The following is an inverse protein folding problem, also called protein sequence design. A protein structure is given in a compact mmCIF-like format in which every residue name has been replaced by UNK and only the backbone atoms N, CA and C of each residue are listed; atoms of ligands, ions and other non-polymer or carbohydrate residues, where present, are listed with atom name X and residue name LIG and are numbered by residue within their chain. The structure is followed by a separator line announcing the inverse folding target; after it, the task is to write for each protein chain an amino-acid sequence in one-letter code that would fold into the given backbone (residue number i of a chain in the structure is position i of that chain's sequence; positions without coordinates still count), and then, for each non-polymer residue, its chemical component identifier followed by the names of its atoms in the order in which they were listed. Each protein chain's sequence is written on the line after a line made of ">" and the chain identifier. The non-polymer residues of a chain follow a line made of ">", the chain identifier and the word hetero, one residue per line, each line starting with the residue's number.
data_IF_411155666836
#
_entry.id   IF_411155666836
#
_cell.length_a   1.000
_cell.length_b   1.000
_cell.length_c   1.000
_cell.angle_alpha   90.00
_cell.angle_beta   90.00
_cell.angle_gamma   90.00
#
_symmetry.space_group_name_H-M   'P 1'
#
loop_
_entity.id
_entity.type
_entity.pdbx_description
1 polymer ?
#
# COMPACT_ATOMS: atom_id res chain seq x y z
N UNK A 1 -9.33 19.34 22.60
CA UNK A 1 -9.71 17.76 22.50
C UNK A 1 -8.43 16.97 21.54
N UNK A 2 -7.74 16.37 22.02
CA UNK A 2 -6.77 15.41 21.17
C UNK A 2 -7.75 14.48 20.38
N UNK A 3 -7.78 14.79 19.43
CA UNK A 3 -8.59 13.37 18.49
C UNK A 3 -7.95 11.90 18.93
N UNK A 4 -8.70 11.08 18.68
CA UNK A 4 -7.87 8.99 18.52
C UNK A 4 -7.51 9.28 17.50
N UNK A 5 -7.86 9.99 16.71
CA UNK A 5 -8.05 9.39 15.27
C UNK A 5 -6.84 10.06 14.21
N UNK A 6 -6.46 9.56 13.25
CA UNK A 6 -4.66 9.91 12.36
C UNK A 6 -5.90 9.90 11.23
N UNK A 7 -6.14 11.41 10.76
CA UNK A 7 -6.79 11.16 9.17
C UNK A 7 -5.35 11.52 8.11
N UNK A 8 -5.81 10.64 7.28
CA UNK A 8 -5.12 10.21 6.22
C UNK A 8 -5.69 11.04 4.92
N UNK A 9 -4.43 11.31 3.93
CA UNK A 9 -5.49 11.28 2.44
C UNK A 9 -4.50 10.37 1.47
N UNK A 10 -5.13 9.93 0.51
CA UNK A 10 -4.85 9.51 -0.34
C UNK A 10 -4.14 10.44 -1.80
N UNK A 11 -3.32 10.34 -2.10
CA UNK A 11 -2.37 11.76 -2.81
C UNK A 11 -2.78 10.90 -4.31
N UNK A 12 -3.49 10.23 -4.53
CA UNK A 12 -3.86 9.39 -6.17
C UNK A 12 -5.25 10.19 -6.25
N UNK A 13 -5.71 10.79 -5.07
CA UNK A 13 -7.26 11.10 -5.51
C UNK A 13 -7.35 12.51 -4.75
N UNK A 14 -6.63 13.13 -4.68
CA UNK A 14 -6.46 14.79 -4.54
C UNK A 14 -5.64 15.75 -5.32
N UNK A 15 -6.01 16.94 -5.36
CA UNK A 15 -5.24 17.97 -5.85
C UNK A 15 -4.32 17.41 -7.14
N UNK A 16 -5.34 16.69 -8.38
CA UNK A 16 -4.82 16.01 -9.44
C UNK A 16 -4.50 16.91 -10.37
N UNK A 17 -3.99 18.52 -9.86
CA UNK A 17 -3.38 18.97 -11.03
C UNK A 17 -2.20 19.43 -10.76
N UNK A 18 -1.50 18.81 -9.65
CA UNK A 18 -0.50 18.90 -9.03
C UNK A 18 0.18 18.03 -9.48
N UNK A 19 1.81 18.02 -9.66
CA UNK A 19 2.72 16.87 -9.95
C UNK A 19 2.77 16.54 -8.06
N UNK A 20 2.64 14.83 -8.59
CA UNK A 20 2.37 14.07 -6.91
C UNK A 20 3.46 14.46 -5.50
N UNK A 21 4.66 14.58 -6.31
CA UNK A 21 5.48 15.51 -4.82
C UNK A 21 4.68 16.70 -4.24
N UNK A 22 3.89 17.75 -4.88
CA UNK A 22 3.50 18.37 -4.72
C UNK A 22 2.19 18.19 -4.37
N UNK A 23 1.76 17.33 -4.72
CA UNK A 23 0.40 16.70 -3.36
C UNK A 23 0.41 16.29 -2.12
N UNK A 24 1.82 15.72 -1.93
CA UNK A 24 1.96 14.97 -0.81
C UNK A 24 2.30 16.18 0.12
N UNK A 25 3.32 17.11 0.05
CA UNK A 25 3.90 18.35 0.76
C UNK A 25 2.41 19.13 1.23
N UNK A 26 1.35 19.61 0.13
CA UNK A 26 0.43 20.18 0.67
C UNK A 26 -0.66 19.22 1.26
N UNK A 27 -0.81 18.11 1.30
CA UNK A 27 -1.53 17.01 2.42
C UNK A 27 -0.81 17.17 3.68
N UNK A 28 0.47 17.14 3.61
CA UNK A 28 1.06 17.37 4.58
C UNK A 28 1.38 19.00 5.49
N UNK A 29 1.10 19.52 4.60
CA UNK A 29 1.12 21.15 5.02
C UNK A 29 -0.21 21.64 5.49
N UNK A 30 -0.90 20.59 5.18
CA UNK A 30 -2.50 20.66 5.55
C UNK A 30 -2.66 19.88 6.94
N UNK A 31 -2.01 19.05 7.93
CA UNK A 31 -2.20 18.22 9.07
C UNK A 31 -2.12 16.98 9.08
N UNK A 32 -2.47 16.89 7.64
CA UNK A 32 -3.07 15.31 7.28
C UNK A 32 -1.20 14.50 6.98
N UNK A 33 -1.58 12.88 7.25
CA UNK A 33 -1.04 11.92 7.04
C UNK A 33 -1.31 11.13 5.62
N UNK A 34 -0.59 10.67 4.73
CA UNK A 34 -0.72 10.53 3.42
C UNK A 34 -0.58 8.84 3.28
N UNK A 35 -1.52 8.54 2.27
CA UNK A 35 -1.95 7.08 1.78
C UNK A 35 -1.56 7.46 0.46
N UNK A 36 -0.44 6.59 -0.43
CA UNK A 36 -0.43 6.54 -1.17
C UNK A 36 -0.52 4.80 -2.25
N UNK A 37 -0.42 4.43 -3.48
CA UNK A 37 -1.08 3.34 -4.49
C UNK A 37 0.22 2.86 -4.51
N UNK A 38 0.51 2.60 -5.60
CA UNK A 38 1.53 2.18 -6.23
C UNK A 38 2.53 2.98 -6.08
N UNK A 39 3.72 2.24 -5.71
CA UNK A 39 4.83 2.81 -5.10
C UNK A 39 5.67 2.62 -6.60
N UNK A 40 5.81 2.11 -7.62
CA UNK A 40 6.40 1.69 -8.96
C UNK A 40 6.79 3.13 -10.10
N UNK A 41 6.17 3.31 -9.58
CA UNK A 41 6.58 4.93 -10.89
C UNK A 41 6.43 6.21 -9.93
N UNK A 42 7.10 6.08 -8.35
CA UNK A 42 7.24 6.99 -7.77
C UNK A 42 9.25 7.49 -7.37
N UNK A 43 9.41 8.28 -7.43
CA UNK A 43 10.51 9.26 -6.35
C UNK A 43 10.34 8.76 -4.91
N UNK A 44 10.75 7.57 -4.43
CA UNK A 44 10.27 7.12 -3.10
C UNK A 44 11.70 8.07 -2.60
N UNK A 45 12.97 8.50 -2.61
CA UNK A 45 13.53 9.05 -1.63
C UNK A 45 13.25 10.95 -1.83
N UNK A 46 12.71 11.15 -2.76
CA UNK A 46 12.28 12.57 -2.58
C UNK A 46 10.71 12.50 -1.90
N UNK A 47 9.91 11.28 -1.64
CA UNK A 47 8.51 11.49 -1.06
C UNK A 47 9.26 11.14 0.47
N UNK A 48 10.46 10.30 0.95
CA UNK A 48 10.58 10.06 2.25
C UNK A 48 11.30 12.07 2.42
N UNK A 49 12.21 12.42 1.35
CA UNK A 49 12.55 13.77 1.79
C UNK A 49 11.25 14.79 2.04
N UNK A 50 10.18 14.66 1.84
CA UNK A 50 8.59 15.47 2.36
C UNK A 50 8.52 15.81 3.92
N UNK A 51 9.21 14.82 4.57
CA UNK A 51 8.76 14.32 5.98
C UNK A 51 7.32 14.22 5.89
N UNK A 52 6.56 13.99 5.33
CA UNK A 52 5.16 13.53 5.47
C UNK A 52 5.15 11.99 6.15
N UNK A 53 4.01 11.39 7.09
CA UNK A 53 4.26 10.83 7.59
C UNK A 53 2.57 9.84 6.52
N UNK A 54 3.59 8.69 6.11
CA UNK A 54 3.01 7.52 5.21
C UNK A 54 2.38 6.48 6.00
N UNK A 55 0.99 6.61 5.62
CA UNK A 55 0.49 5.50 6.55
C UNK A 55 -0.33 4.06 6.40
N UNK A 56 -0.20 3.62 5.07
CA UNK A 56 -0.28 3.30 3.89
C UNK A 56 0.06 3.13 2.70
N UNK A 57 0.35 1.98 2.11
CA UNK A 57 0.60 2.04 0.58
C UNK A 57 0.41 0.36 0.05
N UNK A 58 0.15 0.24 -1.40
CA UNK A 58 -0.02 -0.94 -1.51
C UNK A 58 1.26 -1.70 -1.42
N UNK A 59 0.64 -2.90 -0.99
CA UNK A 59 1.70 -3.54 -0.65
C UNK A 59 2.64 -5.09 -1.46
N UNK A 60 2.01 -5.38 -2.52
CA UNK A 60 2.39 -5.72 -3.86
C UNK A 60 2.27 -5.19 -5.23
N UNK A 61 2.96 -5.66 -5.91
CA UNK A 61 2.98 -5.09 -7.31
C UNK A 61 1.92 -6.10 -8.09
N UNK A 62 2.16 -7.14 -8.23
CA UNK A 62 1.04 -7.87 -9.20
C UNK A 62 0.98 -9.33 -8.37
N UNK A 63 0.23 -10.26 -9.20
CA UNK A 63 -0.66 -11.28 -8.17
C UNK A 63 -1.32 -11.28 -7.92
N UNK A 64 -1.94 -12.33 -7.18
CA UNK A 64 -3.69 -12.92 -6.73
C UNK A 64 -3.76 -13.72 -5.72
N UNK A 65 -4.69 -13.42 -4.44
CA UNK A 65 -4.64 -14.59 -3.71
C UNK A 65 -5.66 -16.46 -4.14
N UNK A 66 -5.93 -15.97 -5.41
CA UNK A 66 -7.78 -16.56 -5.81
C UNK A 66 -7.05 -18.27 -6.14
N UNK A 67 -5.40 -18.67 -6.63
CA UNK A 67 -4.95 -19.25 -7.24
C UNK A 67 -3.56 -19.15 -6.70
N UNK A 68 -2.78 -20.52 -6.40
CA UNK A 68 -1.40 -21.10 -5.89
C UNK A 68 -0.46 -20.26 -7.06
N UNK A 69 -0.74 -20.02 -8.02
CA UNK A 69 0.27 -19.05 -9.25
C UNK A 69 0.86 -17.90 -9.22
N UNK A 70 -1.00 -17.28 -8.69
CA UNK A 70 -0.73 -16.39 -8.41
C UNK A 70 -0.66 -15.51 -7.22
N UNK A 71 -1.24 -16.66 -6.17
CA UNK A 71 -0.39 -16.34 -4.40
C UNK A 71 1.07 -16.12 -4.45
N UNK A 72 2.05 -16.87 -5.12
CA UNK A 72 3.11 -17.00 -5.44
C UNK A 72 3.56 -15.62 -6.17
N UNK A 73 2.99 -15.23 -7.06
CA UNK A 73 3.59 -13.99 -7.75
C UNK A 73 3.21 -12.80 -6.71
N UNK A 74 2.18 -12.77 -5.98
CA UNK A 74 1.77 -11.49 -4.70
C UNK A 74 2.79 -11.68 -4.22
N UNK A 75 3.42 -12.66 -3.42
CA UNK A 75 4.28 -12.87 -2.07
C UNK A 75 5.61 -12.58 -2.65
N UNK A 76 6.06 -12.60 -4.50
CA UNK A 76 7.40 -12.51 -4.69
C UNK A 76 7.55 -11.19 -5.10
N UNK A 77 5.87 -10.06 -5.29
CA UNK A 77 6.21 -8.52 -5.14
C UNK A 77 5.93 -7.87 -3.76
N UNK A 78 5.11 -8.81 -3.21
CA UNK A 78 4.94 -7.75 -1.95
C UNK A 78 7.00 -7.51 -1.27
N UNK A 79 7.06 -8.81 -1.13
CA UNK A 79 8.72 -9.21 -1.06
C UNK A 79 9.94 -7.46 -1.64
N UNK A 80 9.29 -7.42 -2.80
CA UNK A 80 10.03 -6.00 -3.35
C UNK A 80 9.25 -4.98 -2.61
N UNK A 81 8.20 -4.69 -1.88
CA UNK A 81 7.57 -3.45 -1.38
C UNK A 81 8.22 -3.45 0.35
N UNK A 82 8.73 -4.08 0.61
CA UNK A 82 9.12 -3.90 2.08
C UNK A 82 10.38 -3.24 2.14
N UNK A 83 12.01 -2.78 1.39
CA UNK A 83 12.21 -1.80 1.44
C UNK A 83 11.92 -0.59 1.53
N UNK A 84 10.83 -0.25 0.04
CA UNK A 84 10.17 0.63 -0.09
C UNK A 84 8.91 1.22 1.59
N UNK A 85 8.94 0.59 1.63
CA UNK A 85 7.71 0.93 3.41
C UNK A 85 8.84 0.93 4.01
N UNK A 86 10.04 0.36 4.28
CA UNK A 86 10.88 0.95 5.29
C UNK A 86 11.30 2.12 4.98
N UNK A 87 12.33 2.82 3.69
CA UNK A 87 12.45 3.91 3.55
C UNK A 87 11.37 5.20 3.63
N UNK A 88 9.91 4.92 3.88
CA UNK A 88 8.55 6.01 3.96
C UNK A 88 8.09 5.51 4.87
N UNK A 89 8.86 4.55 6.33
CA UNK A 89 8.72 4.90 7.90
C UNK A 89 7.73 3.93 7.81
N UNK A 90 7.51 2.44 7.41
CA UNK A 90 6.59 1.59 7.56
C UNK A 90 5.40 1.77 7.82
N UNK A 91 5.08 2.42 6.55
CA UNK A 91 3.62 2.30 6.28
C UNK A 91 2.36 0.91 6.32
N UNK A 92 1.47 0.78 6.37
CA UNK A 92 0.66 -0.96 6.48
C UNK A 92 1.00 -0.96 4.86
N UNK A 93 0.93 -2.00 5.09
CA UNK A 93 0.43 -2.61 3.40
C UNK A 93 -0.30 -3.32 3.13
N UNK A 94 -1.35 -2.38 2.23
CA UNK A 94 -2.62 -3.13 1.69
C UNK A 94 -2.26 -4.41 1.07
N UNK A 95 -3.18 -5.46 0.97
CA UNK A 95 -3.67 -6.35 0.63
C UNK A 95 -5.48 -5.97 -0.18
N UNK A 96 -5.13 -6.06 -1.30
CA UNK A 96 -6.88 -6.28 -1.86
C UNK A 96 -7.02 -8.13 -1.96
N UNK A 97 -8.02 -7.80 -1.76
CA UNK A 97 -9.41 -9.18 -1.84
C UNK A 97 -9.13 -9.66 -3.06
N UNK A 98 -9.35 -11.05 -3.62
CA UNK A 98 -9.32 -11.65 -4.29
C UNK A 98 -10.20 -11.66 -5.20
N UNK A 99 -10.36 -11.53 -6.79
CA UNK A 99 -11.71 -11.95 -7.58
C UNK A 99 -12.11 -13.18 -6.87
N UNK A 100 -13.50 -13.09 -7.27
CA UNK A 100 -14.52 -14.04 -7.65
C UNK A 100 -14.00 -14.92 -8.47
N UNK A 101 -14.43 -16.34 -8.43
CA UNK A 101 -14.96 -17.57 -9.30
C UNK A 101 -16.17 -17.19 -10.32
N UNK A 102 -16.03 -17.75 -11.21
CA UNK A 102 -17.46 -17.78 -12.11
C UNK A 102 -18.68 -18.32 -11.32
N UNK A 103 -18.42 -18.79 -9.98
CA UNK A 103 -19.34 -19.01 -9.29
C UNK A 103 -19.91 -17.94 -8.66
N UNK A 104 -19.23 -16.90 -8.42
CA UNK A 104 -19.14 -16.02 -7.30
C UNK A 104 -18.77 -16.61 -5.89
N UNK A 105 -17.74 -17.02 -5.84
CA UNK A 105 -16.87 -17.58 -4.47
C UNK A 105 -15.59 -17.56 -4.73
N UNK A 106 -15.24 -17.14 -3.30
CA UNK A 106 -13.79 -16.66 -3.15
C UNK A 106 -13.36 -18.33 -3.86
N UNK A 107 -11.93 -17.80 -4.63
CA UNK A 107 -11.49 -19.11 -4.84
C UNK A 107 -10.60 -19.86 -3.78
N UNK A 108 -10.53 -20.30 -3.38
CA UNK A 108 -10.32 -21.35 -2.21
C UNK A 108 -9.45 -20.31 -0.64
N UNK A 109 -10.17 -19.95 0.28
CA UNK A 109 -9.74 -19.18 1.24
C UNK A 109 -8.05 -19.89 2.31
N UNK A 110 -7.86 -21.14 1.76
CA UNK A 110 -6.65 -22.46 2.36
C UNK A 110 -5.28 -21.44 1.68
N UNK A 111 -4.92 -20.56 1.04
CA UNK A 111 -4.08 -19.76 0.63
C UNK A 111 -3.39 -18.56 1.20
N UNK A 112 -4.50 -17.76 2.39
CA UNK A 112 -3.93 -17.16 2.74
C UNK A 112 -3.47 -17.13 4.19
N UNK A 113 -3.83 -18.11 4.53
CA UNK A 113 -3.37 -18.67 6.05
C UNK A 113 -1.34 -18.75 6.32
N UNK A 114 -1.00 -19.37 5.62
CA UNK A 114 0.50 -20.23 5.48
C UNK A 114 1.04 -18.69 5.05
N UNK A 115 0.54 -17.88 4.51
CA UNK A 115 0.73 -16.38 3.93
C UNK A 115 1.72 -15.70 4.55
N UNK A 116 0.78 -15.20 5.27
CA UNK A 116 0.51 -14.49 6.55
C UNK A 116 1.19 -14.80 7.50
N UNK A 117 1.47 -15.93 7.74
CA UNK A 117 2.89 -16.00 8.85
C UNK A 117 4.33 -15.71 8.44
N UNK A 118 4.49 -15.38 7.48
CA UNK A 118 5.67 -15.41 6.76
C UNK A 118 6.35 -13.81 7.35
N UNK A 119 5.13 -12.98 7.17
CA UNK A 119 5.14 -11.85 7.07
C UNK A 119 5.14 -11.08 8.92
N UNK A 120 5.20 -11.93 9.34
CA UNK A 120 5.46 -12.12 11.29
C UNK A 120 6.67 -11.91 11.80
N UNK A 121 7.95 -11.94 11.15
CA UNK A 121 9.53 -11.98 11.52
C UNK A 121 9.73 -10.32 11.74
#
# INVERSE_FOLDING_TARGET
>A
MSSNFTLAVCSEMVFLDLPHIERVKKIHSLGFAVEIWDWTQKDIAALAATGAKFTSMTGYITGRLGDQEGAAELLRTAEQSIPIAHALGNPSLNLHGTGLDNKGLPAQPCFLCPMLQRFRK
#
